data_IF_773593951321
#
_entry.id   IF_773593951321
#
_cell.length_a   1.000
_cell.length_b   1.000
_cell.length_c   1.000
_cell.angle_alpha   90.00
_cell.angle_beta   90.00
_cell.angle_gamma   90.00
#
_symmetry.space_group_name_H-M   'P 1'
#
loop_
_entity.id
_entity.type
_entity.pdbx_description
1 polymer ?
#
# COMPACT_ATOMS: atom_id res chain seq x y z
N UNK A 1 12.34 -34.44 12.75
CA UNK A 1 12.43 -33.25 12.08
C UNK A 1 11.59 -32.14 12.64
N UNK A 2 11.54 -31.49 13.32
CA UNK A 2 10.48 -30.57 13.14
C UNK A 2 10.59 -29.57 12.11
N UNK A 3 9.08 -29.45 12.00
CA UNK A 3 8.76 -28.30 10.69
C UNK A 3 8.73 -27.51 11.44
N UNK A 4 10.25 -26.16 11.57
CA UNK A 4 10.24 -24.95 12.13
C UNK A 4 9.06 -23.85 10.55
N UNK A 5 7.65 -24.34 11.32
CA UNK A 5 6.79 -23.16 10.93
C UNK A 5 7.12 -21.82 11.65
N UNK A 6 8.04 -20.91 11.67
CA UNK A 6 8.13 -19.52 11.57
C UNK A 6 6.75 -18.79 11.29
N UNK A 7 6.34 -18.29 11.98
CA UNK A 7 4.93 -18.03 11.97
C UNK A 7 5.12 -17.23 10.81
N UNK A 8 4.53 -17.15 9.44
CA UNK A 8 5.05 -16.16 8.30
C UNK A 8 4.52 -14.70 8.68
N UNK A 9 5.15 -14.58 10.06
CA UNK A 9 5.25 -12.71 10.37
C UNK A 9 5.34 -11.98 9.23
N UNK A 10 4.55 -11.52 8.19
CA UNK A 10 4.73 -10.47 7.04
C UNK A 10 4.12 -9.17 7.68
N UNK A 11 4.20 -8.18 7.08
CA UNK A 11 3.41 -6.66 7.14
C UNK A 11 3.92 -6.24 8.44
N UNK A 12 2.94 -5.29 8.82
CA UNK A 12 3.20 -5.11 10.26
C UNK A 12 2.93 -5.70 11.40
N UNK A 13 2.36 -7.04 11.24
CA UNK A 13 2.45 -7.51 12.71
C UNK A 13 4.75 -8.46 13.03
N UNK A 14 4.89 -8.25 11.75
CA UNK A 14 6.26 -8.35 12.11
C UNK A 14 7.35 -7.31 12.80
N UNK A 15 6.73 -6.28 12.36
CA UNK A 15 7.37 -5.00 13.36
C UNK A 15 6.72 -5.44 14.60
N UNK A 16 5.57 -5.50 14.68
CA UNK A 16 5.47 -5.61 16.68
C UNK A 16 6.35 -6.73 16.70
N UNK A 17 6.66 -7.58 16.45
CA UNK A 17 7.27 -9.09 16.84
C UNK A 17 8.89 -8.37 16.81
N UNK A 18 9.00 -7.40 16.64
CA UNK A 18 10.47 -6.73 16.27
C UNK A 18 10.39 -5.92 17.61
N UNK A 19 9.39 -5.27 17.27
CA UNK A 19 9.57 -4.51 18.91
C UNK A 19 9.19 -4.88 20.29
N UNK A 20 8.73 -6.02 20.14
CA UNK A 20 8.62 -6.54 21.63
C UNK A 20 9.77 -7.09 21.99
N UNK A 21 10.95 -7.94 20.80
CA UNK A 21 12.22 -8.55 21.00
C UNK A 21 12.76 -7.24 21.19
N UNK A 22 12.93 -6.26 20.60
CA UNK A 22 13.82 -4.71 20.87
C UNK A 22 13.17 -4.25 22.65
N UNK A 23 12.39 -4.22 22.93
CA UNK A 23 11.91 -4.26 24.53
C UNK A 23 12.36 -5.45 25.45
N UNK A 24 12.38 -6.40 24.98
CA UNK A 24 12.78 -7.60 25.86
C UNK A 24 14.08 -7.65 25.78
N UNK A 25 15.10 -6.86 25.02
CA UNK A 25 16.78 -6.68 25.18
C UNK A 25 16.79 -4.58 26.17
N UNK A 26 15.79 -4.36 26.49
CA UNK A 26 16.01 -2.94 27.21
C UNK A 26 15.71 -1.36 26.08
N UNK A 27 15.29 -2.30 25.20
CA UNK A 27 16.01 -1.02 23.42
C UNK A 27 14.39 -0.48 23.34
N UNK A 28 14.43 0.51 24.27
CA UNK A 28 12.74 0.71 24.54
C UNK A 28 12.58 2.07 23.59
N UNK A 29 13.44 2.73 22.95
CA UNK A 29 13.55 3.52 21.62
C UNK A 29 13.34 2.98 20.45
N UNK A 30 13.99 1.92 20.35
CA UNK A 30 13.76 1.18 18.92
C UNK A 30 12.31 0.37 18.95
N UNK A 31 11.85 -0.48 20.02
CA UNK A 31 10.77 -0.78 20.22
C UNK A 31 9.85 0.22 19.73
N UNK A 32 9.27 1.64 20.42
CA UNK A 32 8.64 2.72 20.03
C UNK A 32 8.72 2.68 18.55
N UNK A 33 9.61 2.80 17.79
CA UNK A 33 9.65 3.35 16.51
C UNK A 33 9.59 1.73 15.43
N UNK A 34 9.57 0.72 15.95
CA UNK A 34 8.85 -0.70 15.13
C UNK A 34 7.15 -0.27 15.47
N UNK A 35 7.11 0.00 16.17
CA UNK A 35 5.36 -0.08 16.69
C UNK A 35 5.01 1.32 16.22
N UNK A 36 6.17 2.19 15.76
CA UNK A 36 5.21 3.52 14.93
C UNK A 36 5.26 2.88 13.41
N UNK A 37 5.96 2.28 12.91
CA UNK A 37 6.40 1.82 11.70
C UNK A 37 4.87 0.79 11.24
N UNK A 38 4.86 0.21 12.23
CA UNK A 38 3.89 -1.19 12.22
C UNK A 38 2.64 -0.68 11.74
N UNK A 39 2.23 0.11 12.68
CA UNK A 39 0.65 1.47 12.42
C UNK A 39 0.95 2.18 11.52
N UNK A 40 1.75 3.12 10.81
CA UNK A 40 1.94 3.53 9.80
C UNK A 40 1.29 2.48 8.57
N UNK A 41 1.90 1.78 8.75
CA UNK A 41 2.18 0.39 7.69
C UNK A 41 0.76 -0.15 7.29
N UNK A 42 -0.18 -0.34 8.69
CA UNK A 42 -1.37 -0.82 8.65
C UNK A 42 -2.43 0.16 8.09
N UNK A 43 -1.98 1.94 8.37
CA UNK A 43 -2.92 2.97 7.56
C UNK A 43 -3.07 3.06 6.12
N UNK A 44 -1.47 2.42 5.97
CA UNK A 44 -1.27 2.40 4.18
C UNK A 44 -1.68 1.31 3.72
N UNK A 45 -1.81 0.17 4.37
CA UNK A 45 -2.91 -0.87 3.43
C UNK A 45 -4.38 -0.01 3.80
N UNK A 46 -4.80 0.24 4.83
CA UNK A 46 -6.37 0.62 4.81
C UNK A 46 -6.38 1.48 3.91
N UNK A 47 -5.87 2.97 4.05
CA UNK A 47 -5.85 3.89 2.48
C UNK A 47 -5.77 3.09 0.94
N UNK A 48 -4.86 2.21 1.03
CA UNK A 48 -4.75 1.24 -0.53
C UNK A 48 -5.91 0.38 -0.62
N UNK A 49 -6.48 0.26 0.19
CA UNK A 49 -7.50 -0.68 0.26
C UNK A 49 -8.92 0.20 -0.26
N UNK A 50 -9.07 1.54 0.60
CA UNK A 50 -10.21 2.30 0.23
C UNK A 50 -10.10 2.87 -1.21
N UNK A 51 -8.81 3.36 -1.64
CA UNK A 51 -8.44 4.02 -2.83
C UNK A 51 -9.57 3.74 -3.61
N UNK A 52 -10.63 4.68 -4.40
CA UNK A 52 -11.74 4.15 -5.59
C UNK A 52 -10.83 4.09 -6.70
N UNK A 53 -11.56 2.79 -7.50
CA UNK A 53 -10.51 2.59 -8.83
C UNK A 53 -10.84 3.63 -9.53
N UNK A 54 -9.80 4.48 -10.27
CA UNK A 54 -10.04 5.52 -11.21
C UNK A 54 -10.64 4.75 -12.07
N UNK A 55 -11.66 5.54 -12.44
CA UNK A 55 -12.72 5.61 -13.27
C UNK A 55 -11.98 5.96 -14.33
N UNK A 56 -12.00 5.11 -15.77
CA UNK A 56 -11.39 5.51 -16.85
C UNK A 56 -11.95 6.46 -17.75
N UNK A 57 -11.21 7.67 -17.94
CA UNK A 57 -11.94 8.79 -18.60
C UNK A 57 -11.74 8.61 -19.80
N UNK A 58 -12.72 8.28 -20.12
CA UNK A 58 -13.55 8.03 -21.70
C UNK A 58 -13.16 8.96 -22.71
N UNK A 59 -11.84 9.00 -23.57
CA UNK A 59 -11.53 9.57 -24.28
C UNK A 59 -12.21 10.03 -25.46
N UNK A 60 -12.97 11.33 -25.05
CA UNK A 60 -13.86 11.59 -25.96
C UNK A 60 -13.19 12.32 -27.27
N UNK A 61 -13.30 11.38 -27.99
CA UNK A 61 -12.78 11.37 -30.14
C UNK A 61 -13.68 12.78 -30.26
N UNK A 62 -13.23 14.24 -30.11
CA UNK A 62 -13.43 15.20 -31.33
C UNK A 62 -13.90 14.62 -32.43
N UNK A 63 -15.00 14.60 -33.02
CA UNK A 63 -14.49 14.53 -34.87
C UNK A 63 -14.59 15.60 -34.98
N UNK A 64 -13.39 15.89 -35.76
CA UNK A 64 -13.10 16.93 -36.64
C UNK A 64 -14.08 16.80 -37.75
N UNK A 65 -14.62 17.68 -37.87
CA UNK A 65 -15.96 17.86 -39.18
C UNK A 65 -14.77 18.11 -40.20
N UNK A 66 -14.69 17.46 -41.65
CA UNK A 66 -14.02 17.88 -42.63
C UNK A 66 -14.89 18.23 -43.49
N UNK A 67 -15.36 19.54 -43.35
CA UNK A 67 -15.65 20.13 -44.68
C UNK A 67 -15.43 19.92 -46.33
N UNK A 68 -16.28 18.89 -47.07
CA UNK A 68 -15.61 18.57 -48.47
C UNK A 68 -16.09 19.97 -49.40
N UNK A 69 -14.69 20.59 -49.65
CA UNK A 69 -14.56 21.47 -50.55
C UNK A 69 -14.93 20.79 -51.88
N UNK A 70 -16.65 21.09 -52.59
CA UNK A 70 -16.92 20.62 -53.49
C UNK A 70 -17.48 21.85 -54.53
N UNK A 71 -16.76 22.06 -55.18
CA UNK A 71 -16.99 23.05 -56.55
C UNK A 71 -18.37 23.11 -57.03
N UNK A 72 -19.25 23.67 -57.84
CA UNK A 72 -19.59 24.10 -58.62
C UNK A 72 -19.71 25.70 -59.22
#
# INVERSE_FOLDING_TARGET
MFNHREPDLSGPDFLDSVADAEEALGNQRNAAEYRKRARQWQQDIDAASAAPIPTPVRATRRAIAMRPAGRA
#
